data_IF_812841623089
#
_entry.id   IF_812841623089
#
_cell.length_a   1.000
_cell.length_b   1.000
_cell.length_c   1.000
_cell.angle_alpha   90.00
_cell.angle_beta   90.00
_cell.angle_gamma   90.00
#
_symmetry.space_group_name_H-M   'P 1'
#
loop_
_entity.id
_entity.type
_entity.pdbx_description
1 polymer ?
#
# COMPACT_ATOMS: atom_id res chain seq x y z
N UNK A 1 -7.08 -4.66 -9.80
CA UNK A 1 -6.50 -4.52 -8.30
C UNK A 1 -6.48 -3.45 -8.40
N UNK A 2 -6.60 -2.62 -6.63
CA UNK A 2 -7.29 -1.38 -6.50
C UNK A 2 -5.75 -0.32 -6.24
N UNK A 3 -4.33 -1.05 -6.03
CA UNK A 3 -3.60 -0.22 -5.75
C UNK A 3 -3.19 -0.01 -7.14
N UNK A 4 -3.02 -0.56 -8.39
CA UNK A 4 -2.60 -0.60 -9.49
C UNK A 4 -1.47 -1.54 -9.45
N UNK A 5 -0.80 -2.19 -8.59
CA UNK A 5 0.43 -3.14 -8.77
C UNK A 5 0.09 -4.24 -9.09
N UNK A 6 0.73 -5.36 -9.70
CA UNK A 6 0.45 -6.55 -9.93
C UNK A 6 1.36 -7.62 -9.53
N UNK A 7 2.58 -6.89 -8.53
CA UNK A 7 3.66 -7.82 -7.55
C UNK A 7 3.45 -7.67 -6.49
N UNK A 8 1.98 -7.54 -5.85
CA UNK A 8 1.45 -7.75 -4.44
C UNK A 8 2.21 -8.70 -3.57
N UNK A 9 2.49 -8.67 -2.44
CA UNK A 9 3.19 -10.27 -1.80
C UNK A 9 2.05 -10.39 -1.44
N UNK A 10 1.82 -11.90 -1.57
CA UNK A 10 1.14 -13.00 -1.07
C UNK A 10 0.55 -12.80 0.32
N UNK A 11 1.31 -13.17 1.42
CA UNK A 11 1.62 -12.91 2.74
C UNK A 11 1.00 -11.95 2.94
N UNK A 12 1.66 -10.92 2.82
CA UNK A 12 1.03 -9.23 2.92
C UNK A 12 -0.52 -9.03 2.68
N UNK A 13 -0.50 -9.31 1.28
CA UNK A 13 -1.85 -9.29 1.25
C UNK A 13 -3.04 -10.28 2.47
N UNK A 14 -2.98 -11.83 3.12
CA UNK A 14 -3.17 -12.42 3.83
C UNK A 14 -2.99 -12.00 5.31
N UNK A 15 -1.94 -11.28 5.89
CA UNK A 15 -1.84 -10.27 6.84
C UNK A 15 -2.98 -9.08 6.73
N UNK A 16 -3.07 -8.53 5.63
CA UNK A 16 -4.01 -7.11 5.53
C UNK A 16 -5.07 -7.59 6.03
N UNK A 17 -6.06 -8.82 5.47
CA UNK A 17 -6.88 -8.96 4.82
C UNK A 17 -7.39 -9.49 6.93
N UNK A 18 -6.31 -9.94 7.38
CA UNK A 18 -6.41 -10.20 8.78
C UNK A 18 -6.76 -9.21 9.57
N UNK A 19 -5.80 -7.99 9.27
CA UNK A 19 -5.68 -6.82 10.18
C UNK A 19 -7.05 -6.19 10.06
N UNK A 20 -7.26 -6.32 8.82
CA UNK A 20 -8.86 -5.43 8.13
C UNK A 20 -9.82 -6.10 9.33
N UNK A 21 -10.24 -7.08 9.35
CA UNK A 21 -11.12 -8.00 10.18
C UNK A 21 -11.03 -8.19 11.43
N UNK A 22 -10.14 -7.34 11.88
CA UNK A 22 -10.20 -7.19 13.48
C UNK A 22 -9.79 -5.74 13.59
N UNK A 23 -9.41 -5.17 12.92
CA UNK A 23 -9.12 -3.45 13.82
C UNK A 23 -9.87 -2.38 12.65
N UNK A 24 -10.77 -3.26 11.59
CA UNK A 24 -11.53 -2.37 10.97
C UNK A 24 -12.70 -3.06 9.71
N UNK A 25 -13.47 -3.93 10.55
CA UNK A 25 -14.38 -4.65 10.48
C UNK A 25 -15.70 -4.04 9.28
N UNK A 26 -15.71 -2.50 9.31
CA UNK A 26 -16.66 -1.87 8.30
C UNK A 26 -16.08 -2.22 7.11
N UNK A 27 -14.91 -1.61 6.66
CA UNK A 27 -14.09 -2.06 5.81
C UNK A 27 -13.79 -3.61 5.31
N UNK A 28 -13.35 -4.56 6.01
CA UNK A 28 -13.45 -5.44 5.63
C UNK A 28 -14.92 -6.12 5.38
N UNK A 29 -15.96 -5.73 5.51
CA UNK A 29 -16.99 -6.08 4.92
C UNK A 29 -17.54 -6.04 3.50
N UNK A 30 -16.90 -4.96 3.07
CA UNK A 30 -17.16 -4.54 1.36
C UNK A 30 -15.72 -5.38 0.52
N UNK A 31 -15.39 -6.24 1.20
CA UNK A 31 -13.95 -6.76 0.46
C UNK A 31 -14.13 -7.77 -0.45
N UNK A 32 -15.76 -8.10 -0.42
CA UNK A 32 -15.81 -9.30 -1.04
C UNK A 32 -16.75 -8.41 -2.78
N UNK A 33 -17.38 -8.06 -2.62
CA UNK A 33 -17.88 -6.90 -3.20
C UNK A 33 -17.00 -5.96 -4.13
N UNK A 34 -15.99 -5.37 -3.41
CA UNK A 34 -15.05 -4.98 -4.01
C UNK A 34 -13.59 -5.94 -4.90
N UNK A 35 -13.98 -7.20 -4.29
CA UNK A 35 -13.09 -8.08 -5.27
C UNK A 35 -14.15 -8.68 -6.73
N UNK A 36 -15.25 -8.80 -6.33
CA UNK A 36 -16.17 -9.12 -7.87
C UNK A 36 -15.81 -7.67 -8.95
N UNK A 37 -16.46 -6.92 -8.28
CA UNK A 37 -16.39 -5.74 -9.19
C UNK A 37 -14.52 -5.53 -9.78
N UNK A 38 -13.62 -5.94 -9.09
CA UNK A 38 -12.21 -6.16 -9.85
C UNK A 38 -12.38 -7.22 -10.80
N UNK A 39 -13.21 -8.08 -11.02
CA UNK A 39 -12.97 -8.95 -12.26
C UNK A 39 -13.83 -8.28 -13.35
N UNK A 40 -14.63 -7.07 -13.16
CA UNK A 40 -15.08 -6.09 -14.62
C UNK A 40 -14.01 -5.47 -14.67
N UNK A 41 -13.41 -4.27 -13.85
CA UNK A 41 -13.15 -3.36 -13.91
C UNK A 41 -11.87 -2.88 -13.19
N UNK A 42 -10.62 -3.61 -14.83
CA UNK A 42 -9.10 -3.35 -14.53
C UNK A 42 -8.63 -2.13 -14.02
N UNK A 43 -8.87 -1.08 -14.42
CA UNK A 43 -8.33 0.03 -14.23
C UNK A 43 -8.52 0.80 -12.90
N UNK A 44 -7.34 1.03 -12.31
CA UNK A 44 -7.56 0.94 -10.56
C UNK A 44 -8.16 2.41 -10.35
N UNK A 45 -8.47 3.43 -10.91
CA UNK A 45 -9.57 4.58 -10.87
C UNK A 45 -10.33 4.63 -11.36
N UNK A 46 -10.87 3.76 -12.53
CA UNK A 46 -12.26 3.22 -12.77
C UNK A 46 -12.63 2.19 -11.81
N UNK A 47 -11.95 1.39 -11.02
CA UNK A 47 -12.16 0.88 -9.78
C UNK A 47 -12.90 1.41 -8.92
N UNK A 48 -12.34 1.98 -8.81
CA UNK A 48 -12.30 3.26 -6.71
C UNK A 48 -14.03 3.92 -7.28
N UNK A 49 -14.01 4.02 -8.74
CA UNK A 49 -15.70 5.33 -9.13
C UNK A 49 -16.87 3.93 -9.15
N UNK A 50 -16.07 3.03 -9.34
CA UNK A 50 -17.19 1.88 -9.84
C UNK A 50 -17.76 1.34 -8.30
N UNK A 51 -17.26 1.40 -6.98
CA UNK A 51 -17.65 1.05 -5.84
C UNK A 51 -18.24 1.95 -5.50
N UNK A 52 -18.89 2.68 -5.58
CA UNK A 52 -20.05 3.56 -5.14
C UNK A 52 -20.31 3.75 -3.83
N UNK A 53 -20.98 3.40 -2.66
CA UNK A 53 -20.80 3.21 -1.25
C UNK A 53 -19.74 2.40 -0.62
N UNK A 54 -19.11 1.66 -1.32
CA UNK A 54 -17.87 1.25 -0.85
C UNK A 54 -15.98 1.67 -1.30
N UNK A 55 -16.77 3.23 -1.81
CA UNK A 55 -16.06 4.01 -1.93
C UNK A 55 -14.48 4.05 -0.90
N UNK A 56 -15.49 4.89 0.53
CA UNK A 56 -14.66 4.61 1.00
C UNK A 56 -13.39 3.54 1.79
N UNK A 57 -14.31 2.33 2.02
CA UNK A 57 -13.83 1.15 1.88
C UNK A 57 -12.26 0.76 1.29
N UNK A 58 -12.75 0.92 -0.13
CA UNK A 58 -11.79 0.26 -1.14
C UNK A 58 -10.60 1.72 -1.17
N UNK A 59 -10.56 3.22 -0.54
CA UNK A 59 -9.67 4.02 -0.12
C UNK A 59 -8.71 3.54 0.98
N UNK A 60 -9.43 2.82 2.04
CA UNK A 60 -8.86 2.75 2.95
C UNK A 60 -8.51 1.17 2.70
N UNK A 61 -8.79 0.51 1.81
CA UNK A 61 -7.55 -0.75 1.36
C UNK A 61 -6.38 0.00 0.71
N UNK A 62 -6.58 0.55 -0.37
CA UNK A 62 -5.21 1.50 -1.03
C UNK A 62 -4.63 2.10 0.07
N UNK A 63 -4.75 3.15 0.88
CA UNK A 63 -4.09 3.57 2.15
C UNK A 63 -3.57 2.54 2.66
N UNK A 64 -3.99 1.36 3.19
CA UNK A 64 -3.40 0.31 4.04
C UNK A 64 -2.33 -0.06 3.41
N UNK A 65 -1.96 -0.56 2.24
CA UNK A 65 -1.49 -0.78 1.02
C UNK A 65 -0.30 0.51 1.21
N UNK A 66 -0.50 1.35 0.93
CA UNK A 66 0.62 2.51 0.61
C UNK A 66 1.24 2.68 2.25
N UNK A 67 0.23 2.92 3.18
CA UNK A 67 0.91 3.15 4.67
C UNK A 67 1.71 1.77 5.48
N UNK A 68 1.16 0.52 4.69
CA UNK A 68 1.54 -0.50 5.74
C UNK A 68 0.91 -0.74 6.91
N UNK A 69 -0.33 0.02 7.24
CA UNK A 69 -1.09 0.40 8.47
C UNK A 69 -2.56 -0.05 8.53
N UNK A 70 -3.35 -0.59 8.86
CA UNK A 70 -4.77 -1.14 8.97
C UNK A 70 -5.48 -0.25 10.08
N UNK A 71 -6.67 0.50 10.50
CA UNK A 71 -7.11 1.32 10.94
C UNK A 71 -6.61 2.57 11.24
N UNK A 72 -6.58 3.30 12.59
CA UNK A 72 -6.56 4.86 12.76
C UNK A 72 -6.34 4.55 14.38
N UNK A 73 -5.45 5.78 14.56
CA UNK A 73 -5.18 6.56 15.68
C UNK A 73 -4.16 5.60 16.54
N UNK A 74 -3.91 5.25 18.21
CA UNK A 74 -3.11 4.20 18.51
C UNK A 74 -3.78 2.89 19.01
N UNK A 75 -4.65 2.55 17.62
CA UNK A 75 -5.18 1.30 17.67
C UNK A 75 -5.05 0.33 16.47
N UNK A 76 -4.14 1.17 15.56
CA UNK A 76 -3.96 1.33 14.42
C UNK A 76 -2.77 -0.21 14.02
N UNK A 77 -2.78 -1.07 13.18
CA UNK A 77 -2.11 -2.23 13.63
C UNK A 77 -1.19 -2.07 12.14
N UNK A 78 0.11 -1.87 12.45
CA UNK A 78 1.26 -2.13 11.41
C UNK A 78 1.40 -3.67 10.85
N UNK A 79 1.08 -3.67 9.29
CA UNK A 79 1.13 -5.17 8.80
C UNK A 79 3.09 -4.77 8.29
N UNK A 80 3.28 -3.59 7.27
CA UNK A 80 4.34 -3.65 6.93
C UNK A 80 4.98 -2.23 7.31
N UNK A 81 6.35 -2.19 7.31
CA UNK A 81 6.74 -0.95 7.78
C UNK A 81 7.94 -0.84 6.16
N UNK A 82 8.70 -1.81 6.68
CA UNK A 82 9.73 -1.63 5.38
C UNK A 82 9.25 -1.63 3.76
N UNK A 83 8.15 -2.67 3.99
CA UNK A 83 7.88 -3.21 2.36
C UNK A 83 6.18 -2.66 2.01
N UNK A 84 5.52 -0.89 2.79
CA UNK A 84 4.76 -0.42 2.25
C UNK A 84 4.87 0.58 1.28
N UNK A 85 3.60 0.44 0.34
CA UNK A 85 3.92 0.80 -1.24
C UNK A 85 4.61 1.90 -1.48
N UNK A 86 3.97 3.06 -0.17
CA UNK A 86 4.96 4.29 -0.67
C UNK A 86 6.37 4.20 -0.39
N UNK A 87 6.84 3.26 0.08
CA UNK A 87 8.64 3.45 -0.20
C UNK A 87 9.28 3.20 -1.44
N UNK A 88 8.60 2.60 -2.38
CA UNK A 88 9.08 1.81 -3.71
C UNK A 88 9.10 3.04 -4.79
N UNK A 89 8.49 4.29 -4.72
CA UNK A 89 8.60 5.70 -5.38
C UNK A 89 10.10 6.34 -5.20
N UNK A 90 10.41 6.14 -3.88
CA UNK A 90 11.72 6.44 -3.66
C UNK A 90 12.87 5.60 -3.39
N UNK A 91 13.03 4.48 -3.41
CA UNK A 91 13.70 3.40 -2.80
C UNK A 91 15.20 3.93 -3.19
N UNK A 92 15.30 4.40 -4.43
CA UNK A 92 16.78 5.09 -5.15
C UNK A 92 17.54 6.43 -4.26
N UNK A 93 16.59 7.01 -3.57
CA UNK A 93 16.87 7.95 -3.26
C UNK A 93 16.80 7.97 -1.62
N UNK A 94 16.01 7.50 -0.88
CA UNK A 94 15.39 7.12 0.33
C UNK A 94 14.96 5.90 1.39
N UNK A 95 15.82 5.26 2.31
CA UNK A 95 15.45 4.42 3.06
C UNK A 95 14.23 4.67 3.48
N UNK A 96 13.36 3.94 4.34
CA UNK A 96 12.50 3.86 5.49
C UNK A 96 13.14 4.05 6.60
N UNK A 97 13.00 5.22 7.43
CA UNK A 97 13.58 5.77 8.70
C UNK A 97 13.98 3.84 9.45
N UNK A 98 15.20 4.05 10.25
CA UNK A 98 15.65 3.18 10.92
C UNK A 98 16.68 2.19 9.86
N UNK A 99 16.67 2.22 8.74
CA UNK A 99 17.40 1.78 7.76
C UNK A 99 18.64 2.40 6.92
N UNK A 100 19.51 1.98 7.37
CA UNK A 100 20.62 2.24 6.70
C UNK A 100 20.51 2.34 4.97
N UNK A 101 20.75 3.28 4.25
CA UNK A 101 21.10 3.55 3.00
C UNK A 101 22.54 3.96 2.36
N UNK A 102 23.02 2.71 2.31
CA UNK A 102 24.69 3.14 1.55
C UNK A 102 25.42 3.49 2.75
N UNK A 103 26.92 3.88 2.47
CA UNK A 103 27.80 4.05 3.85
C UNK A 103 27.26 5.74 4.67
N UNK A 104 28.32 5.72 5.34
CA UNK A 104 28.89 6.70 6.02
C UNK A 104 28.61 8.14 5.26
N UNK A 105 27.52 9.43 5.52
CA UNK A 105 27.20 10.52 4.50
C UNK A 105 27.06 10.41 2.70
N UNK A 106 25.96 9.07 2.32
CA UNK A 106 25.83 9.06 1.15
C UNK A 106 24.70 10.05 0.67
N UNK A 107 24.15 10.60 1.88
CA UNK A 107 23.37 11.97 1.14
C UNK A 107 24.07 13.19 0.76
N UNK A 108 25.29 13.16 0.44
CA UNK A 108 25.68 14.12 -0.10
C UNK A 108 26.30 14.14 -1.62
N UNK A 109 25.79 12.57 -1.83
CA UNK A 109 25.67 12.76 -3.50
C UNK A 109 24.58 13.12 -4.25
N UNK A 110 25.08 13.17 -5.55
CA UNK A 110 23.87 13.80 -6.08
C UNK A 110 22.42 13.01 -6.39
N UNK A 111 21.24 13.55 -6.24
CA UNK A 111 20.53 12.88 -6.21
C UNK A 111 20.11 12.05 -7.46
N UNK A 112 19.72 10.66 -7.70
CA UNK A 112 19.51 10.05 -9.02
C UNK A 112 18.69 10.73 -10.22
N UNK A 113 19.47 11.09 -11.31
CA UNK A 113 18.12 11.37 -12.27
C UNK A 113 16.57 10.47 -12.24
N UNK A 114 15.78 11.10 -12.27
CA UNK A 114 14.53 10.49 -13.03
C UNK A 114 14.44 9.38 -13.55
N UNK A 115 15.07 8.91 -14.15
CA UNK A 115 15.43 8.18 -15.45
C UNK A 115 16.45 6.71 -15.52
N UNK A 116 17.29 7.03 -14.29
CA UNK A 116 18.80 6.26 -13.55
C UNK A 116 17.76 4.89 -13.76
N UNK A 117 18.47 3.70 -13.91
CA UNK A 117 18.46 2.52 -13.62
C UNK A 117 18.24 2.05 -11.66
N UNK A 118 17.03 1.58 -11.24
CA UNK A 118 16.54 1.31 -9.99
C UNK A 118 17.74 0.76 -9.16
N UNK A 119 18.80 0.74 -8.62
CA UNK A 119 19.53 -0.18 -7.96
C UNK A 119 19.08 -1.18 -7.02
#
# INVERSE_FOLDING_TARGET
>A
MLTGKTDLEPLMAARMAEAFKTADPSTYAHVAELSQLATHVTEPSALVEAAGPAKAAALAIIAAWYTGTVGKGSQAVTVAYRDALMQRPVADALSPPTYALGGPAWWVAPTPELDSPRI
#
